data_IF_179799148551
#
_entry.id   IF_179799148551
#
_cell.length_a   1.000
_cell.length_b   1.000
_cell.length_c   1.000
_cell.angle_alpha   90.00
_cell.angle_beta   90.00
_cell.angle_gamma   90.00
#
_symmetry.space_group_name_H-M   'P 1'
#
loop_
_entity.id
_entity.type
_entity.pdbx_description
1 polymer ?
#
# COMPACT_ATOMS: atom_id res chain seq x y z
N UNK A 1 38.11 -3.33 3.69
CA UNK A 1 37.43 -3.94 2.45
C UNK A 1 35.57 -3.31 2.93
N UNK A 2 35.41 -2.80 1.52
CA UNK A 2 34.20 -2.33 1.77
C UNK A 2 32.67 -3.65 1.71
N UNK A 3 32.12 -4.06 2.79
CA UNK A 3 30.80 -3.97 2.29
C UNK A 3 30.06 -3.79 2.16
N UNK A 4 28.96 -4.38 0.94
CA UNK A 4 28.07 -3.62 0.54
C UNK A 4 26.50 -3.61 1.70
N UNK A 5 25.86 -2.73 1.52
CA UNK A 5 25.01 -2.85 2.56
C UNK A 5 23.84 -3.47 1.96
N UNK A 6 23.50 -4.60 2.87
CA UNK A 6 21.85 -5.21 2.24
C UNK A 6 20.98 -4.60 1.71
N UNK A 7 19.72 -5.00 0.59
CA UNK A 7 19.38 -4.27 -0.19
C UNK A 7 18.28 -4.08 0.68
N UNK A 8 17.49 -5.23 1.92
CA UNK A 8 16.42 -5.35 2.46
C UNK A 8 17.07 -4.27 3.18
N UNK A 9 18.37 -4.10 4.20
CA UNK A 9 18.51 -2.93 5.04
C UNK A 9 18.50 -1.54 4.75
N UNK A 10 18.59 -1.30 3.02
CA UNK A 10 18.09 -0.45 2.72
C UNK A 10 16.86 0.23 2.48
N UNK A 11 16.16 -0.67 1.75
CA UNK A 11 14.81 -0.58 1.63
C UNK A 11 13.95 0.27 3.15
N UNK A 12 14.68 -1.36 4.26
CA UNK A 12 14.07 -0.54 5.66
C UNK A 12 14.32 0.58 6.14
N UNK A 13 15.21 1.03 5.76
CA UNK A 13 16.11 2.82 5.95
C UNK A 13 14.76 3.58 5.52
N UNK A 14 14.68 3.01 4.22
CA UNK A 14 13.79 4.19 3.05
C UNK A 14 12.26 4.00 3.68
N UNK A 15 11.93 3.00 4.24
CA UNK A 15 10.53 2.73 5.27
C UNK A 15 10.24 3.11 6.53
N UNK A 16 11.40 3.06 6.95
CA UNK A 16 11.45 3.89 8.43
C UNK A 16 11.18 5.37 8.08
N UNK A 17 12.19 5.80 7.24
CA UNK A 17 12.09 7.36 6.73
C UNK A 17 10.20 7.52 6.64
N UNK A 18 10.31 7.20 5.92
CA UNK A 18 8.44 7.73 5.23
C UNK A 18 7.64 7.45 6.44
N UNK A 19 7.51 6.39 7.11
CA UNK A 19 7.11 6.52 8.59
C UNK A 19 6.88 7.34 9.55
N UNK A 20 7.93 8.35 9.25
CA UNK A 20 8.37 8.97 10.35
C UNK A 20 7.41 10.49 10.31
N UNK A 21 7.21 10.42 8.47
CA UNK A 21 6.57 11.81 7.66
C UNK A 21 5.09 10.91 7.59
N UNK A 22 4.45 9.78 7.23
CA UNK A 22 3.41 9.41 6.68
C UNK A 22 3.03 8.50 7.94
N UNK A 23 1.70 9.08 8.62
CA UNK A 23 1.02 8.61 9.88
C UNK A 23 -0.48 8.69 9.50
N UNK A 24 -1.29 7.49 9.56
CA UNK A 24 -2.32 7.19 9.15
C UNK A 24 -3.17 8.10 10.66
N UNK A 25 -4.20 8.57 10.19
CA UNK A 25 -5.34 9.21 11.15
C UNK A 25 -6.76 8.69 10.71
N UNK A 26 -7.32 8.66 12.07
CA UNK A 26 -8.70 8.27 11.78
C UNK A 26 -9.94 9.09 10.44
N UNK A 27 -9.23 9.73 10.06
CA UNK A 27 -9.59 11.01 9.09
C UNK A 27 -9.11 10.91 7.80
N UNK A 28 -7.60 10.73 7.82
CA UNK A 28 -6.68 10.14 7.05
C UNK A 28 -6.07 9.00 7.05
N UNK A 29 -6.64 7.52 6.88
CA UNK A 29 -5.75 6.85 7.25
C UNK A 29 -4.82 6.22 6.19
N UNK A 30 -3.58 5.59 6.49
CA UNK A 30 -2.67 5.27 5.65
C UNK A 30 -2.80 4.27 4.89
N UNK A 31 -2.58 4.51 3.72
CA UNK A 31 -2.72 3.03 2.45
C UNK A 31 -1.23 2.64 2.22
N UNK A 32 -1.02 1.29 2.78
CA UNK A 32 0.07 0.64 3.18
C UNK A 32 0.10 -0.72 2.01
N UNK A 33 1.26 -0.46 1.19
CA UNK A 33 1.62 -1.43 0.14
C UNK A 33 2.51 -2.32 0.12
N UNK A 34 2.62 -3.79 0.13
CA UNK A 34 3.48 -4.58 0.23
C UNK A 34 3.57 -5.38 -0.73
N UNK A 35 4.40 -5.38 -1.43
CA UNK A 35 4.74 -6.60 -2.61
C UNK A 35 5.82 -7.72 -2.22
N UNK A 36 5.15 -8.99 -2.55
CA UNK A 36 6.22 -10.13 -2.68
C UNK A 36 6.30 -10.45 -4.21
N UNK A 37 7.65 -11.33 -4.59
CA UNK A 37 7.79 -11.97 -5.84
C UNK A 37 6.35 -11.76 -6.72
N UNK A 38 5.39 -12.91 -5.89
CA UNK A 38 4.22 -13.11 -6.68
C UNK A 38 2.89 -12.65 -6.45
N UNK A 39 2.83 -11.54 -5.22
CA UNK A 39 1.39 -11.12 -5.16
C UNK A 39 1.67 -9.90 -4.92
N UNK A 40 0.58 -9.13 -4.49
CA UNK A 40 0.74 -7.46 -4.24
C UNK A 40 -0.65 -7.47 -3.21
N UNK A 41 -0.31 -7.06 -1.74
CA UNK A 41 -0.85 -6.16 -0.68
C UNK A 41 -1.07 -4.95 -0.40
N UNK A 42 -2.30 -4.78 -0.28
CA UNK A 42 -3.08 -3.27 0.12
C UNK A 42 -3.62 -3.24 1.47
N UNK A 43 -2.98 -2.45 2.48
CA UNK A 43 -3.79 -2.29 3.52
C UNK A 43 -4.10 -0.75 3.84
N UNK A 44 -5.38 -0.50 4.49
CA UNK A 44 -5.85 1.22 5.20
C UNK A 44 -5.82 0.70 6.61
N UNK A 45 -4.91 1.78 7.64
CA UNK A 45 -4.59 1.44 8.16
C UNK A 45 -4.72 2.71 9.16
N UNK A 46 -5.40 2.61 10.43
CA UNK A 46 -5.11 4.14 11.32
C UNK A 46 -4.56 3.55 12.07
N UNK A 47 -2.84 4.86 12.26
CA UNK A 47 -1.70 4.34 13.03
C UNK A 47 -2.24 4.92 14.49
N UNK A 48 -3.20 5.89 14.90
CA UNK A 48 -3.53 5.98 15.89
C UNK A 48 -3.92 5.13 16.72
N UNK A 49 -5.26 4.36 16.04
CA UNK A 49 -5.45 3.22 16.78
C UNK A 49 -5.09 1.97 16.61
N UNK A 50 -4.14 1.83 16.34
CA UNK A 50 -3.20 0.49 15.73
C UNK A 50 -4.28 -0.88 15.04
N UNK A 51 -5.36 0.20 14.48
CA UNK A 51 -5.66 -1.30 13.57
C UNK A 51 -5.89 -1.04 11.84
N UNK A 52 -6.21 -2.23 11.31
CA UNK A 52 -6.19 -2.36 9.82
C UNK A 52 -7.73 -2.38 9.59
N UNK A 53 -7.97 -1.28 8.53
CA UNK A 53 -9.87 -0.74 8.49
C UNK A 53 -10.07 -1.32 7.21
N UNK A 54 -9.08 -1.39 6.30
CA UNK A 54 -9.73 -2.10 4.70
C UNK A 54 -8.31 -3.23 4.77
N UNK A 55 -9.07 -4.13 3.70
CA UNK A 55 -7.31 -5.14 3.50
C UNK A 55 -7.69 -5.70 2.08
N UNK A 56 -6.96 -5.75 1.12
CA UNK A 56 -7.11 -6.87 -0.16
C UNK A 56 -5.98 -7.29 -0.78
N UNK A 57 -5.61 -8.37 -1.36
CA UNK A 57 -4.26 -8.88 -1.42
C UNK A 57 -4.66 -9.88 -2.91
N UNK A 58 -3.37 -10.02 -3.83
CA UNK A 58 -4.16 -10.57 -5.16
C UNK A 58 -3.66 -12.14 -5.14
N UNK A 59 -3.04 -12.50 -3.69
CA UNK A 59 -3.45 -14.21 -3.32
C UNK A 59 -5.03 -14.51 -2.75
N UNK A 60 -5.33 -13.53 -1.93
CA UNK A 60 -7.19 -13.78 -1.25
C UNK A 60 -7.82 -13.66 -2.64
N UNK A 61 -7.20 -12.75 -3.62
CA UNK A 61 -8.19 -13.00 -4.98
C UNK A 61 -7.86 -13.98 -5.84
N UNK A 62 -6.77 -14.62 -6.17
CA UNK A 62 -6.57 -15.92 -6.86
C UNK A 62 -6.53 -15.17 -8.55
N UNK A 63 -5.41 -13.66 -7.53
CA UNK A 63 -4.69 -13.11 -9.21
C UNK A 63 -3.27 -13.35 -8.89
N UNK A 64 -2.28 -12.78 -9.97
CA UNK A 64 -0.97 -13.20 -9.75
C UNK A 64 -0.17 -12.04 -9.45
N UNK A 65 0.55 -11.98 -9.31
CA UNK A 65 1.59 -10.53 -9.56
C UNK A 65 1.62 -9.63 -10.15
N UNK A 66 1.29 -9.37 -11.27
CA UNK A 66 1.76 -8.46 -12.34
C UNK A 66 1.08 -7.56 -12.05
N UNK A 67 0.82 -6.74 -13.44
CA UNK A 67 0.48 -5.09 -13.39
C UNK A 67 -1.34 -4.86 -12.96
N UNK A 68 -1.57 -5.95 -13.49
CA UNK A 68 -3.13 -5.67 -13.86
C UNK A 68 -3.87 -6.20 -12.63
N UNK A 69 -3.30 -7.52 -11.68
CA UNK A 69 -3.33 -8.06 -10.37
C UNK A 69 -3.24 -6.48 -9.80
N UNK A 70 -2.26 -6.05 -9.37
CA UNK A 70 -1.92 -4.85 -8.78
C UNK A 70 -3.21 -4.00 -8.61
N UNK A 71 -3.68 -3.44 -9.80
CA UNK A 71 -4.99 -2.34 -10.13
C UNK A 71 -5.55 -2.96 -9.65
N UNK A 72 -6.49 -4.35 -9.83
CA UNK A 72 -7.53 -4.94 -8.76
C UNK A 72 -7.64 -4.69 -7.82
N UNK A 73 -6.25 -5.39 -6.91
CA UNK A 73 -5.91 -4.90 -5.66
C UNK A 73 -6.45 -3.61 -4.84
N UNK A 74 -5.95 -2.87 -5.56
CA UNK A 74 -6.15 -0.71 -5.41
C UNK A 74 -8.02 -1.07 -5.75
N UNK A 75 -8.30 -1.28 -6.77
CA UNK A 75 -9.60 -0.98 -7.03
C UNK A 75 -10.44 -1.68 -5.58
N UNK A 76 -10.33 -3.02 -5.18
CA UNK A 76 -11.23 -3.61 -4.26
C UNK A 76 -10.63 -2.94 -2.94
N UNK A 77 -9.39 -2.77 -2.55
CA UNK A 77 -9.20 -2.20 -0.89
C UNK A 77 -9.91 -0.94 -0.95
N UNK A 78 -9.78 -0.24 -2.07
CA UNK A 78 -10.56 0.85 -2.28
C UNK A 78 -12.24 0.91 -2.09
N UNK A 79 -12.79 -0.04 -2.61
CA UNK A 79 -13.90 0.05 -2.36
C UNK A 79 -14.32 -0.34 -1.09
N UNK A 80 -13.14 -1.53 -0.23
CA UNK A 80 -14.00 -1.98 0.91
C UNK A 80 -13.74 -0.56 2.15
N UNK A 81 -12.27 -0.18 1.73
CA UNK A 81 -12.70 1.51 2.15
C UNK A 81 -13.52 2.07 2.14
N UNK A 82 -14.29 2.54 0.84
CA UNK A 82 -15.49 3.50 0.61
C UNK A 82 -17.02 2.86 1.26
N UNK A 83 -16.76 1.52 1.69
CA UNK A 83 -17.58 0.68 2.34
C UNK A 83 -17.63 1.45 4.03
N UNK A 84 -16.39 1.74 4.83
CA UNK A 84 -16.20 1.99 5.77
C UNK A 84 -16.28 3.68 5.81
N UNK A 85 -16.70 4.24 4.55
CA UNK A 85 -16.83 5.39 4.84
C UNK A 85 -15.57 6.31 4.63
N UNK A 86 -14.38 5.81 4.37
CA UNK A 86 -13.23 6.08 4.27
C UNK A 86 -13.12 6.51 2.24
N UNK A 87 -12.45 7.86 2.70
CA UNK A 87 -12.22 8.34 1.19
C UNK A 87 -10.84 8.93 1.04
N UNK A 88 -10.42 9.44 2.14
CA UNK A 88 -9.04 10.18 2.18
C UNK A 88 -8.18 9.21 2.84
N UNK A 89 -6.91 9.18 2.19
CA UNK A 89 -5.83 8.39 2.84
C UNK A 89 -4.55 8.72 2.21
N UNK A 90 -3.40 8.66 3.20
CA UNK A 90 -2.42 8.84 2.57
C UNK A 90 -1.51 7.90 2.19
N UNK A 91 -0.85 7.92 0.71
CA UNK A 91 0.39 6.34 0.77
C UNK A 91 1.23 6.41 0.84
N UNK A 92 1.61 5.22 1.36
CA UNK A 92 2.72 4.60 1.70
C UNK A 92 3.01 3.23 0.86
N UNK A 93 4.22 3.97 0.16
CA UNK A 93 4.83 2.51 -0.69
C UNK A 93 5.67 1.88 -0.06
N UNK A 94 5.98 1.35 1.14
CA UNK A 94 6.80 0.48 1.79
C UNK A 94 8.20 0.36 1.11
N UNK A 95 8.81 1.80 1.14
CA UNK A 95 10.15 1.95 0.71
C UNK A 95 10.23 1.22 -0.82
N UNK A 96 9.15 1.03 -1.56
CA UNK A 96 9.11 0.98 -3.02
C UNK A 96 9.19 2.29 -4.15
N UNK A 97 9.73 1.75 -5.00
CA UNK A 97 9.64 2.87 -6.07
C UNK A 97 8.28 2.68 -6.60
N UNK A 98 8.04 4.09 -7.04
CA UNK A 98 6.59 4.37 -7.57
C UNK A 98 6.50 3.89 -9.09
N UNK A 99 6.38 2.79 -9.37
CA UNK A 99 6.59 2.14 -10.82
C UNK A 99 6.39 0.99 -10.66
N UNK A 100 5.66 0.56 -11.87
CA UNK A 100 4.96 -0.99 -12.21
C UNK A 100 3.64 -1.39 -11.20
N UNK A 101 3.82 -2.27 -10.64
CA UNK A 101 2.70 -2.63 -9.47
C UNK A 101 1.95 -1.71 -8.75
N UNK A 102 3.49 -0.93 -8.15
CA UNK A 102 3.03 -0.21 -7.09
C UNK A 102 1.71 0.78 -7.01
N UNK A 103 2.92 1.42 -8.69
CA UNK A 103 2.13 2.73 -9.51
C UNK A 103 0.31 2.38 -9.71
N UNK A 104 0.37 0.97 -10.55
CA UNK A 104 -0.70 0.66 -11.05
C UNK A 104 -2.01 0.33 -9.99
N UNK A 105 -1.44 0.16 -8.94
CA UNK A 105 -2.64 -0.18 -7.72
C UNK A 105 -2.61 1.00 -7.19
N UNK A 106 -1.59 2.20 -7.13
CA UNK A 106 -2.07 3.40 -6.77
C UNK A 106 -3.14 4.17 -7.53
N UNK A 107 -3.34 3.55 -9.08
CA UNK A 107 -3.81 4.35 -10.11
C UNK A 107 -5.54 3.49 -9.89
N UNK A 108 -5.45 2.33 -9.60
CA UNK A 108 -7.03 1.22 -9.64
C UNK A 108 -7.33 2.00 -8.01
N UNK A 109 -6.99 2.34 -6.86
CA UNK A 109 -7.58 2.92 -6.21
C UNK A 109 -8.02 4.50 -6.31
N UNK A 110 -7.12 5.13 -7.10
CA UNK A 110 -7.80 6.23 -7.21
C UNK A 110 -9.12 6.11 -8.39
N UNK A 111 -8.96 5.53 -9.41
CA UNK A 111 -10.71 5.42 -10.03
C UNK A 111 -11.56 5.08 -9.26
N UNK A 112 -10.95 4.08 -8.36
CA UNK A 112 -12.15 3.62 -7.41
C UNK A 112 -12.46 4.73 -6.63
N UNK A 113 -12.49 5.85 -6.50
CA UNK A 113 -12.69 7.11 -5.20
C UNK A 113 -11.90 7.30 -4.32
N UNK A 114 -10.77 6.76 -4.35
CA UNK A 114 -9.69 7.09 -3.14
C UNK A 114 -9.16 8.36 -3.20
N UNK A 115 -8.89 9.33 -2.41
CA UNK A 115 -8.62 10.44 -2.64
C UNK A 115 -7.15 10.33 -1.85
N UNK A 116 -6.15 10.58 -2.23
CA UNK A 116 -4.94 11.05 -1.82
C UNK A 116 -3.43 11.35 -3.17
#
# INVERSE_FOLDING_TARGET
>A
MITKTPKKKIRAKKHWKLRHTITGTPERPRLSVYRSLNNVYAQVIDDVAGVTLAAASSLDLGLGGNVEAAKKVGEIVAQRALEKGIKKVVFDRGGNIYHGRIKALAEGAREAGLDF
#
